data_IF_170487918404
#
_entry.id   IF_170487918404
#
_cell.length_a   1.000
_cell.length_b   1.000
_cell.length_c   1.000
_cell.angle_alpha   90.00
_cell.angle_beta   90.00
_cell.angle_gamma   90.00
#
_symmetry.space_group_name_H-M   'P 1'
#
loop_
_entity.id
_entity.type
_entity.pdbx_description
1 polymer ?
#
# COMPACT_ATOMS: atom_id res chain seq x y z
N UNK A 1 9.13 31.11 -0.26
CA UNK A 1 8.26 29.83 -0.30
C UNK A 1 9.22 28.22 -0.15
N UNK A 2 10.56 27.92 -0.62
CA UNK A 2 11.10 26.71 -0.43
C UNK A 2 11.70 26.64 1.16
N UNK A 3 12.22 27.64 1.29
CA UNK A 3 12.34 27.51 3.01
C UNK A 3 11.37 26.88 4.12
N UNK A 4 10.29 27.82 4.11
CA UNK A 4 9.09 26.97 4.31
C UNK A 4 8.71 25.78 4.38
N UNK A 5 8.78 25.20 3.03
CA UNK A 5 8.36 24.27 2.53
C UNK A 5 9.22 22.65 3.53
N UNK A 6 10.64 23.05 3.22
CA UNK A 6 11.55 22.42 3.92
C UNK A 6 11.53 22.39 5.15
N UNK A 7 11.65 23.39 5.84
CA UNK A 7 11.07 23.46 7.44
C UNK A 7 10.09 22.70 7.75
N UNK A 8 8.89 22.32 6.76
CA UNK A 8 7.60 21.84 7.01
C UNK A 8 7.95 20.22 7.15
N UNK A 9 8.95 19.62 5.92
CA UNK A 9 8.93 18.76 5.77
C UNK A 9 10.05 17.96 7.13
N UNK A 10 11.09 18.54 7.47
CA UNK A 10 12.10 18.45 8.82
C UNK A 10 11.40 18.33 9.63
N UNK A 11 10.75 19.34 10.10
CA UNK A 11 9.68 19.48 11.24
C UNK A 11 8.96 17.97 11.30
N UNK A 12 7.88 17.68 10.13
CA UNK A 12 7.05 16.62 10.17
C UNK A 12 7.95 15.50 10.28
N UNK A 13 8.94 15.15 9.85
CA UNK A 13 9.70 14.23 9.94
C UNK A 13 10.34 13.76 11.10
N UNK A 14 10.78 14.71 12.03
CA UNK A 14 11.63 14.74 13.51
C UNK A 14 10.25 14.37 14.05
N UNK A 15 9.28 15.03 14.06
CA UNK A 15 8.01 14.88 14.97
C UNK A 15 7.34 13.25 14.70
N UNK A 16 7.37 12.93 13.28
CA UNK A 16 6.79 11.06 13.32
C UNK A 16 7.52 10.53 14.19
N UNK A 17 9.48 10.37 14.06
CA UNK A 17 10.34 9.92 14.74
C UNK A 17 9.82 9.67 16.51
N UNK A 18 10.03 11.08 17.07
CA UNK A 18 9.66 11.17 18.27
C UNK A 18 8.07 10.83 19.01
N UNK A 19 7.40 10.36 18.33
CA UNK A 19 5.83 10.06 18.75
C UNK A 19 5.98 8.72 19.09
N UNK A 20 5.38 9.24 20.52
CA UNK A 20 5.23 7.82 21.42
C UNK A 20 4.66 6.27 20.57
N UNK A 21 4.77 5.26 20.45
CA UNK A 21 3.90 4.24 19.68
C UNK A 21 3.83 3.95 17.97
N UNK A 22 4.99 5.49 17.72
CA UNK A 22 5.04 5.29 15.94
C UNK A 22 5.73 3.59 16.01
N UNK A 23 6.37 3.36 16.03
CA UNK A 23 7.48 2.16 15.55
C UNK A 23 6.45 1.18 15.81
N UNK A 24 5.28 0.57 16.98
CA UNK A 24 4.63 -0.14 16.57
C UNK A 24 3.65 -0.59 15.39
N UNK A 25 2.95 0.77 15.42
CA UNK A 25 2.09 1.41 14.00
C UNK A 25 3.02 0.73 12.90
N UNK A 26 4.47 1.27 13.16
CA UNK A 26 4.46 1.03 12.00
C UNK A 26 4.93 -0.16 11.70
N UNK A 27 5.52 -1.20 12.24
CA UNK A 27 5.82 -2.56 12.49
C UNK A 27 4.32 -3.31 11.67
N UNK A 28 3.26 -2.56 12.44
CA UNK A 28 2.08 -3.33 12.54
C UNK A 28 1.58 -3.08 10.64
N UNK A 29 1.64 -1.49 10.23
CA UNK A 29 1.09 -1.00 8.78
C UNK A 29 2.19 -2.15 8.05
N UNK A 30 3.50 -2.56 7.94
CA UNK A 30 4.22 -2.97 7.55
C UNK A 30 4.12 -4.47 6.87
N UNK A 31 3.56 -5.17 8.32
CA UNK A 31 3.12 -6.70 8.19
C UNK A 31 2.19 -6.58 7.18
N UNK A 32 0.81 -5.47 7.28
CA UNK A 32 -0.19 -5.85 6.77
C UNK A 32 -0.14 -5.23 5.28
N UNK A 33 0.69 -4.21 5.10
CA UNK A 33 1.12 -3.76 3.84
C UNK A 33 1.60 -4.68 3.07
N UNK A 34 2.92 -5.76 3.73
CA UNK A 34 3.56 -7.19 3.05
C UNK A 34 2.53 -7.93 2.78
N UNK A 35 1.37 -8.58 3.45
CA UNK A 35 0.63 -9.71 2.80
C UNK A 35 -0.62 -8.81 1.74
N UNK A 36 -0.45 -7.67 1.93
CA UNK A 36 -1.57 -6.53 0.59
C UNK A 36 -0.25 -7.07 -0.56
N UNK A 37 0.71 -6.51 -0.92
CA UNK A 37 1.44 -6.52 -1.73
C UNK A 37 1.94 -8.16 -2.33
N UNK A 38 1.73 -8.87 -0.89
CA UNK A 38 1.79 -10.34 -1.48
C UNK A 38 0.44 -10.84 -2.30
N UNK A 39 -0.87 -10.50 -1.86
CA UNK A 39 -1.62 -10.91 -2.67
C UNK A 39 -1.80 -10.09 -4.07
N UNK A 40 -1.31 -8.69 -4.01
CA UNK A 40 -1.25 -8.66 -5.74
C UNK A 40 -0.50 -8.86 -6.08
N UNK A 41 0.68 -9.48 -5.70
CA UNK A 41 1.74 -10.97 -6.88
C UNK A 41 0.97 -12.01 -7.36
N UNK A 42 0.45 -12.59 -5.93
CA UNK A 42 -0.05 -13.54 -6.24
C UNK A 42 -1.86 -13.16 -7.60
N UNK A 43 -2.29 -12.11 -7.45
CA UNK A 43 -3.26 -11.53 -8.12
C UNK A 43 -2.41 -11.73 -9.76
N UNK A 44 -1.27 -11.17 -9.58
CA UNK A 44 -0.68 -10.61 -11.10
C UNK A 44 -0.06 -11.94 -11.68
N UNK A 45 0.31 -12.90 -11.14
CA UNK A 45 0.66 -14.02 -11.19
C UNK A 45 -0.57 -14.72 -11.91
N UNK A 46 -1.57 -14.92 -11.41
CA UNK A 46 -2.99 -15.72 -11.91
C UNK A 46 -3.21 -15.35 -13.17
N UNK A 47 -3.33 -13.92 -13.30
CA UNK A 47 -3.47 -12.98 -14.38
C UNK A 47 -3.06 -13.22 -15.26
N UNK A 48 -1.73 -13.89 -15.23
CA UNK A 48 -0.51 -14.01 -16.30
C UNK A 48 -1.04 -15.53 -16.76
N UNK A 49 -0.84 -16.57 -15.94
CA UNK A 49 -1.20 -17.67 -16.18
C UNK A 49 -2.33 -18.18 -17.08
N UNK A 50 -3.44 -17.45 -16.64
CA UNK A 50 -4.72 -17.39 -17.15
C UNK A 50 -4.24 -17.00 -19.04
N UNK A 51 -3.70 -15.64 -19.05
CA UNK A 51 -3.81 -14.92 -20.24
C UNK A 51 -3.06 -16.56 -21.06
N UNK A 52 -1.97 -16.66 -20.89
CA UNK A 52 -1.18 -17.47 -21.35
C UNK A 52 -1.84 -18.88 -22.15
N UNK A 53 -2.38 -20.04 -20.71
CA UNK A 53 -3.49 -20.50 -20.71
C UNK A 53 -4.91 -20.09 -21.82
N UNK A 54 -5.05 -19.05 -21.92
CA UNK A 54 -6.38 -18.72 -23.18
C UNK A 54 -5.71 -18.18 -24.32
N UNK A 55 -4.92 -18.21 -24.16
CA UNK A 55 -4.01 -17.96 -25.95
C UNK A 55 -3.36 -19.30 -26.31
N UNK A 56 -3.33 -20.54 -25.21
CA UNK A 56 -3.18 -21.72 -25.92
C UNK A 56 -4.07 -22.55 -26.51
N UNK A 57 -5.11 -22.18 -25.50
CA UNK A 57 -6.50 -22.68 -25.70
C UNK A 57 -7.51 -22.68 -27.16
N UNK A 58 -7.14 -20.80 -27.67
CA UNK A 58 -7.44 -20.63 -29.03
C UNK A 58 -6.53 -20.95 -29.87
N UNK A 59 -5.67 -21.26 -29.43
CA UNK A 59 -4.62 -22.19 -30.79
C UNK A 59 -4.87 -23.82 -30.68
N UNK A 60 -5.32 -24.09 -29.98
CA UNK A 60 -5.34 -25.78 -29.99
C UNK A 60 -7.15 -26.17 -30.77
N UNK A 61 -6.64 -26.95 -31.37
CA UNK A 61 -8.11 -27.78 -32.19
C UNK A 61 -8.68 -28.84 -32.04
N UNK A 62 -7.92 -29.56 -30.88
CA UNK A 62 -8.85 -30.79 -30.16
C UNK A 62 -9.83 -30.95 -28.83
N UNK A 63 -11.07 -30.74 -29.34
CA UNK A 63 -12.01 -30.26 -28.33
C UNK A 63 -12.00 -30.72 -26.78
N UNK A 64 -11.23 -32.39 -27.17
CA UNK A 64 -11.01 -32.68 -25.50
C UNK A 64 -9.46 -31.54 -24.79
N UNK A 65 -8.44 -31.44 -25.95
CA UNK A 65 -7.76 -30.15 -25.10
C UNK A 65 -8.38 -29.25 -24.31
N UNK A 66 -9.20 -28.48 -25.16
CA UNK A 66 -10.56 -27.16 -24.86
C UNK A 66 -10.75 -27.80 -24.01
N UNK A 67 -11.45 -28.94 -23.95
CA UNK A 67 -12.02 -29.47 -22.67
C UNK A 67 -11.48 -29.37 -21.26
N UNK A 68 -9.84 -30.15 -21.15
CA UNK A 68 -9.58 -29.93 -19.89
C UNK A 68 -8.83 -29.12 -19.45
N UNK A 69 -8.30 -28.09 -20.49
CA UNK A 69 -7.75 -26.76 -20.28
C UNK A 69 -8.40 -25.96 -19.86
N UNK A 70 -9.96 -25.93 -20.19
CA UNK A 70 -10.77 -24.87 -19.55
C UNK A 70 -10.89 -25.07 -18.01
N UNK A 71 -11.49 -26.41 -17.52
CA UNK A 71 -11.17 -26.25 -16.00
C UNK A 71 -10.35 -25.64 -15.16
N UNK A 72 -9.03 -25.57 -15.40
CA UNK A 72 -7.64 -25.52 -14.54
C UNK A 72 -8.36 -23.63 -14.71
N UNK A 73 -8.61 -22.77 -16.14
CA UNK A 73 -9.21 -21.40 -16.49
C UNK A 73 -10.55 -20.53 -14.92
N UNK A 74 -10.89 -21.96 -14.84
CA UNK A 74 -12.34 -21.67 -14.22
C UNK A 74 -12.11 -21.42 -12.42
N UNK A 75 -10.83 -22.47 -12.15
CA UNK A 75 -10.33 -21.99 -10.71
C UNK A 75 -9.20 -21.09 -10.64
N UNK A 76 -8.72 -20.87 -11.47
CA UNK A 76 -7.29 -19.73 -11.79
C UNK A 76 -8.00 -18.11 -11.61
N UNK A 77 -8.89 -18.11 -12.64
CA UNK A 77 -9.99 -16.91 -12.23
C UNK A 77 -10.44 -16.69 -10.89
N UNK A 78 -11.15 -17.91 -10.29
CA UNK A 78 -11.34 -17.92 -8.80
C UNK A 78 -10.73 -17.15 -7.75
N UNK A 79 -9.38 -17.70 -7.80
CA UNK A 79 -7.96 -17.62 -7.46
C UNK A 79 -7.67 -16.11 -7.61
N UNK A 80 -7.69 -15.43 -8.82
CA UNK A 80 -7.18 -14.41 -9.16
C UNK A 80 -8.07 -13.27 -8.34
N UNK A 81 -9.41 -13.71 -8.77
CA UNK A 81 -10.41 -12.37 -7.67
C UNK A 81 -10.39 -12.67 -6.38
N UNK A 82 -10.46 -13.59 -5.83
CA UNK A 82 -10.29 -13.64 -4.31
C UNK A 82 -8.60 -12.72 -3.92
N UNK A 83 -7.83 -13.24 -4.48
CA UNK A 83 -6.61 -12.53 -4.69
C UNK A 83 -6.47 -10.98 -4.40
N UNK A 84 -7.05 -10.71 -5.42
CA UNK A 84 -7.26 -9.37 -5.77
C UNK A 84 -8.49 -8.75 -4.70
N UNK A 85 -9.30 -9.23 -4.15
CA UNK A 85 -10.20 -8.73 -3.14
C UNK A 85 -9.55 -8.60 -1.78
N UNK A 86 -8.46 -9.78 -1.21
CA UNK A 86 -7.83 -9.61 -0.54
C UNK A 86 -6.61 -8.65 -0.11
N UNK A 87 -6.55 -8.23 -1.35
CA UNK A 87 -5.49 -6.78 -1.36
C UNK A 87 -6.33 -5.55 -1.05
N UNK A 88 -7.14 -5.45 -1.78
CA UNK A 88 -8.18 -4.41 -2.10
C UNK A 88 -8.54 -4.35 -0.34
N UNK A 89 -9.00 -5.12 0.23
CA UNK A 89 -8.90 -5.48 1.93
C UNK A 89 -7.96 -4.91 2.70
N UNK A 90 -7.11 -5.84 2.51
CA UNK A 90 -5.83 -5.43 3.18
C UNK A 90 -5.24 -4.21 3.37
N UNK A 91 -4.98 -3.56 1.70
CA UNK A 91 -4.80 -2.33 1.61
C UNK A 91 -5.80 -1.26 2.55
N UNK A 92 -7.10 -1.04 1.98
CA UNK A 92 -7.79 -0.16 3.43
C UNK A 92 -7.73 -0.51 4.59
N UNK A 93 -7.17 -1.74 5.16
CA UNK A 93 -7.29 -1.96 6.31
C UNK A 93 -5.78 -1.07 7.16
N UNK A 94 -4.77 -1.21 5.77
CA UNK A 94 -3.61 -0.50 5.90
C UNK A 94 -4.05 1.03 6.62
N UNK A 95 -4.05 1.45 5.23
CA UNK A 95 -4.72 2.68 5.18
C UNK A 95 -5.85 3.61 6.77
N UNK A 96 -6.50 2.82 6.66
CA UNK A 96 -7.60 2.67 8.01
C UNK A 96 -7.13 2.73 9.49
N UNK A 97 -5.91 1.63 9.32
CA UNK A 97 -5.08 1.46 10.53
C UNK A 97 -4.44 2.91 10.57
N UNK A 98 -3.66 3.41 9.34
CA UNK A 98 -2.78 5.13 9.74
C UNK A 98 -3.31 5.65 10.29
N UNK A 99 -4.64 5.76 9.34
CA UNK A 99 -5.66 6.73 9.92
C UNK A 99 -5.78 7.14 11.29
N UNK A 100 -6.09 5.75 11.42
CA UNK A 100 -7.04 6.16 12.97
C UNK A 100 -5.76 6.39 14.05
N UNK A 101 -4.14 5.35 14.20
CA UNK A 101 -3.34 5.61 14.58
C UNK A 101 -3.00 7.26 14.70
N UNK A 102 -2.78 7.63 13.82
CA UNK A 102 -2.47 9.46 13.35
C UNK A 102 -3.51 10.07 14.09
N UNK A 103 -4.73 9.58 13.85
CA UNK A 103 -5.85 10.86 14.76
C UNK A 103 -5.81 10.41 15.96
N UNK A 104 -4.85 9.26 16.79
CA UNK A 104 -4.55 9.12 18.18
C UNK A 104 -3.33 10.04 18.39
N UNK A 105 -2.41 9.98 17.54
CA UNK A 105 -0.75 10.61 17.61
C UNK A 105 -1.81 12.08 17.45
N UNK A 106 -2.64 12.73 16.78
CA UNK A 106 -3.31 14.07 16.74
C UNK A 106 -3.49 14.27 17.81
N UNK A 107 -4.22 13.76 18.92
CA UNK A 107 -4.87 14.23 20.28
C UNK A 107 -3.27 14.27 21.36
N UNK A 108 -2.68 13.17 21.15
CA UNK A 108 -1.09 13.46 22.20
C UNK A 108 -0.28 15.07 21.44
N UNK A 109 -0.46 15.08 20.13
CA UNK A 109 0.12 16.60 20.01
C UNK A 109 -0.99 17.78 19.95
N UNK A 110 -1.74 17.64 20.83
CA UNK A 110 -2.28 18.81 20.96
C UNK A 110 -2.08 20.05 21.52
N UNK A 111 -1.09 19.75 22.50
CA UNK A 111 -0.57 21.06 23.22
C UNK A 111 0.64 21.30 22.45
N UNK A 112 1.56 20.77 21.43
CA UNK A 112 2.65 21.31 20.18
C UNK A 112 1.89 22.04 19.37
N UNK A 113 0.72 21.47 18.54
CA UNK A 113 -0.49 22.42 17.88
C UNK A 113 -0.90 23.90 18.16
N UNK A 114 -1.57 23.79 19.75
CA UNK A 114 -1.26 24.86 20.27
C UNK A 114 -0.38 25.56 20.11
N UNK A 115 0.60 26.00 20.63
CA UNK A 115 2.41 26.29 20.87
C UNK A 115 2.34 26.98 19.30
N UNK A 116 2.13 26.03 18.40
CA UNK A 116 2.67 26.28 17.25
C UNK A 116 1.78 27.33 16.76
N UNK A 117 0.65 27.24 17.17
CA UNK A 117 -0.07 28.84 17.04
C UNK A 117 0.18 29.71 17.20
N UNK A 118 0.27 29.64 18.82
CA UNK A 118 0.45 30.91 19.67
C UNK A 118 1.50 31.49 18.75
N UNK A 119 2.50 30.71 18.53
CA UNK A 119 3.68 31.10 17.49
C UNK A 119 3.92 31.93 16.44
N UNK A 120 2.20 32.06 15.80
CA UNK A 120 2.19 32.65 14.78
C UNK A 120 1.94 32.09 13.82
N UNK A 121 2.06 30.65 13.93
CA UNK A 121 1.36 29.62 12.71
C UNK A 121 0.32 29.57 11.90
N UNK A 122 -0.28 29.67 10.70
CA UNK A 122 -1.64 29.62 10.37
C UNK A 122 -2.01 28.25 10.37
N UNK A 123 -3.49 28.28 10.54
CA UNK A 123 -4.55 26.85 10.39
C UNK A 123 -3.89 25.67 9.43
N UNK A 124 -3.68 26.50 7.95
CA UNK A 124 -3.44 26.13 6.58
C UNK A 124 -2.15 25.33 7.27
N UNK A 125 -1.25 25.80 7.66
CA UNK A 125 0.31 25.40 7.86
C UNK A 125 0.39 23.93 8.92
N UNK A 126 -1.07 23.96 9.47
CA UNK A 126 -1.00 23.35 11.19
C UNK A 126 -1.68 21.85 10.63
N UNK A 127 -2.47 22.17 9.12
CA UNK A 127 -3.33 21.19 8.75
C UNK A 127 -2.14 20.21 7.14
N UNK A 128 -1.07 21.21 6.76
CA UNK A 128 -0.01 20.81 6.36
C UNK A 128 0.83 19.87 6.61
N UNK A 129 1.47 20.57 8.32
CA UNK A 129 2.31 20.11 8.96
C UNK A 129 1.66 18.41 9.32
N UNK A 130 0.31 18.87 10.03
CA UNK A 130 -0.12 16.96 10.10
C UNK A 130 -0.40 16.49 9.01
N UNK A 131 -0.75 16.26 7.88
CA UNK A 131 -0.85 15.29 6.33
C UNK A 131 0.63 14.99 6.06
N UNK A 132 1.42 15.99 6.16
CA UNK A 132 2.82 15.79 5.37
C UNK A 132 3.27 14.51 6.80
N UNK A 133 3.09 14.55 8.02
CA UNK A 133 3.77 13.37 8.86
C UNK A 133 2.95 11.91 8.53
N UNK A 134 1.32 12.24 8.51
CA UNK A 134 0.83 11.01 7.39
C UNK A 134 1.24 10.55 6.76
N UNK A 135 1.68 11.76 5.03
CA UNK A 135 2.19 11.07 4.41
C UNK A 135 3.74 10.55 4.58
N UNK A 136 4.62 11.15 5.36
CA UNK A 136 5.99 10.77 5.03
C UNK A 136 6.00 9.13 5.59
N UNK A 137 5.10 9.11 7.14
CA UNK A 137 4.52 7.55 7.66
C UNK A 137 4.29 6.69 6.43
N UNK A 138 3.39 7.28 5.64
CA UNK A 138 3.01 6.41 4.56
C UNK A 138 3.70 5.76 3.46
N UNK A 139 4.73 6.84 3.18
CA UNK A 139 5.84 6.65 1.60
C UNK A 139 6.01 5.09 2.57
N UNK A 140 6.89 5.88 3.76
CA UNK A 140 8.06 4.19 4.25
C UNK A 140 7.27 2.75 4.30
N UNK A 141 5.98 3.08 5.35
CA UNK A 141 5.19 1.45 5.74
C UNK A 141 5.05 0.98 4.33
N UNK A 142 4.69 1.68 3.59
CA UNK A 142 4.20 1.17 1.76
C UNK A 142 5.81 0.80 1.06
N UNK A 143 6.04 1.43 1.00
CA UNK A 143 7.46 0.62 0.31
C UNK A 143 7.99 -0.34 0.53
N UNK A 144 8.21 -0.22 1.93
CA UNK A 144 8.99 -1.25 2.71
C UNK A 144 7.93 -2.48 2.55
N UNK A 145 6.70 -1.91 2.69
CA UNK A 145 5.65 -3.89 2.84
C UNK A 145 5.76 -3.91 1.34
N UNK A 146 5.37 -3.48 0.50
CA UNK A 146 5.79 -3.29 -0.83
C UNK A 146 7.17 -4.51 -1.10
N UNK A 147 8.38 -3.93 -0.62
CA UNK A 147 9.21 -5.11 -1.21
C UNK A 147 9.31 -6.19 -0.27
N UNK A 148 9.14 -5.87 0.96
CA UNK A 148 8.88 -7.37 1.38
C UNK A 148 7.76 -8.18 0.65
N UNK A 149 6.45 -7.81 0.57
CA UNK A 149 5.51 -8.50 0.04
C UNK A 149 6.02 -9.23 -1.29
N UNK A 150 6.78 -8.25 -2.06
CA UNK A 150 6.92 -8.88 -3.76
C UNK A 150 8.63 -9.70 -3.43
N UNK A 151 9.31 -9.41 -2.31
CA UNK A 151 10.42 -10.24 -2.10
C UNK A 151 10.18 -11.72 -1.68
N UNK A 152 8.88 -11.84 -0.81
CA UNK A 152 8.54 -13.30 -0.19
C UNK A 152 7.87 -14.07 -1.29
N UNK A 153 6.89 -13.29 -2.35
CA UNK A 153 6.85 -13.91 -3.20
C UNK A 153 7.28 -14.53 -4.19
N UNK A 154 8.22 -13.38 -4.34
CA UNK A 154 9.05 -14.21 -5.35
C UNK A 154 9.96 -15.64 -4.83
N UNK A 155 10.57 -15.41 -3.38
CA UNK A 155 11.18 -16.60 -3.17
C UNK A 155 10.44 -17.87 -2.80
N UNK A 156 9.23 -17.17 -2.25
CA UNK A 156 8.68 -18.56 -1.93
C UNK A 156 7.57 -19.23 -2.84
N UNK A 157 7.31 -18.59 -4.00
CA UNK A 157 6.18 -18.89 -5.00
C UNK A 157 7.19 -18.98 -6.26
N UNK A 158 7.74 -18.19 -6.69
CA UNK A 158 8.30 -18.21 -7.63
C UNK A 158 9.80 -19.30 -7.98
N UNK A 159 10.26 -19.09 -7.06
CA UNK A 159 11.54 -20.00 -6.87
C UNK A 159 11.05 -21.63 -6.92
N UNK A 160 10.04 -21.52 -5.31
CA UNK A 160 9.54 -23.07 -5.54
C UNK A 160 9.26 -22.90 -6.60
N UNK A 161 8.48 -23.03 -7.52
CA UNK A 161 7.92 -23.72 -8.66
C UNK A 161 9.24 -24.13 -9.83
N UNK A 162 9.95 -23.23 -10.05
CA UNK A 162 10.85 -22.93 -10.72
C UNK A 162 11.96 -24.75 -10.20
N UNK A 163 12.12 -24.88 -9.15
CA UNK A 163 12.61 -25.34 -8.72
C UNK A 163 12.27 -27.21 -8.80
N UNK A 164 10.23 -27.31 -8.63
CA UNK A 164 9.85 -28.33 -9.16
C UNK A 164 9.46 -28.64 -10.31
N UNK A 165 8.78 -27.69 -11.63
CA UNK A 165 8.40 -27.69 -12.80
C UNK A 165 8.93 -26.42 -13.15
N UNK A 166 10.04 -26.95 -14.49
CA UNK A 166 10.42 -26.08 -15.63
C UNK A 166 9.05 -25.63 -16.50
N UNK A 167 8.29 -25.42 -16.23
CA UNK A 167 7.17 -24.24 -16.96
C UNK A 167 7.55 -23.14 -17.25
N UNK A 168 7.41 -22.82 -19.13
CA UNK A 168 8.22 -21.79 -19.82
C UNK A 168 7.16 -20.38 -19.40
N UNK A 169 5.83 -20.95 -18.80
CA UNK A 169 4.56 -19.86 -18.47
C UNK A 169 5.08 -19.30 -16.87
N UNK A 170 5.99 -19.98 -16.47
CA UNK A 170 6.07 -19.67 -15.11
C UNK A 170 7.30 -18.68 -15.33
N UNK A 171 8.43 -18.58 -15.96
CA UNK A 171 9.42 -18.35 -16.25
C UNK A 171 9.55 -17.08 -17.20
N UNK A 172 8.33 -16.89 -17.60
CA UNK A 172 8.03 -15.35 -18.06
C UNK A 172 7.23 -14.74 -17.76
N UNK A 173 7.31 -15.20 -16.30
CA UNK A 173 6.49 -13.98 -15.42
C UNK A 173 7.19 -12.85 -15.09
N UNK A 174 7.03 -11.95 -15.35
CA UNK A 174 7.76 -10.77 -14.80
C UNK A 174 6.80 -9.43 -14.16
N UNK A 175 6.98 -9.38 -12.55
CA UNK A 175 5.78 -8.31 -11.87
C UNK A 175 5.58 -7.16 -12.52
N UNK A 176 4.09 -6.60 -12.66
CA UNK A 176 3.74 -5.58 -13.54
C UNK A 176 4.45 -4.55 -12.13
N UNK A 177 5.63 -3.55 -12.47
CA UNK A 177 6.18 -2.72 -11.77
C UNK A 177 5.31 -1.65 -11.84
N UNK A 178 5.14 -1.10 -12.75
CA UNK A 178 4.18 0.69 -13.10
C UNK A 178 2.87 0.19 -12.31
N UNK A 179 1.93 -0.85 -12.27
CA UNK A 179 1.23 -1.25 -12.10
C UNK A 179 0.85 -0.66 -10.31
N UNK A 180 1.83 -1.59 -10.09
CA UNK A 180 2.22 -1.15 -8.20
C UNK A 180 2.38 0.15 -8.00
N UNK A 181 3.25 0.63 -8.85
CA UNK A 181 3.71 1.90 -8.92
C UNK A 181 2.76 3.13 -8.63
N UNK A 182 1.47 2.59 -9.51
CA UNK A 182 0.31 3.44 -9.51
C UNK A 182 -0.07 2.93 -8.57
N UNK A 183 -0.24 2.22 -7.69
CA UNK A 183 -1.21 1.62 -6.70
C UNK A 183 -0.62 2.14 -5.51
N UNK A 184 0.32 2.43 -5.06
CA UNK A 184 1.44 3.05 -4.16
C UNK A 184 1.04 4.50 -4.41
N UNK A 185 1.46 4.87 -5.57
CA UNK A 185 0.70 6.59 -5.65
C UNK A 185 -0.39 6.72 -5.26
N UNK A 186 -1.23 6.19 -5.85
CA UNK A 186 -3.08 6.74 -5.63
C UNK A 186 -3.51 6.14 -3.97
N UNK A 187 -2.47 5.74 -3.23
CA UNK A 187 -2.80 5.98 -2.09
C UNK A 187 -2.65 6.37 -0.97
N UNK A 188 -1.22 6.57 -1.41
CA UNK A 188 -0.77 7.98 -0.89
C UNK A 188 -1.41 9.10 -1.22
N UNK A 189 -1.54 9.48 -2.31
CA UNK A 189 -2.37 10.82 -2.57
C UNK A 189 -4.08 10.54 -1.81
N UNK A 190 -4.39 9.41 -1.87
CA UNK A 190 -5.89 9.11 -1.17
C UNK A 190 -5.36 9.98 0.64
N UNK A 191 -4.30 9.36 1.29
CA UNK A 191 -4.24 9.20 2.79
C UNK A 191 -3.99 10.61 3.01
N UNK A 192 -3.04 11.36 2.09
CA UNK A 192 -2.76 12.58 2.17
C UNK A 192 -3.86 13.82 2.26
N UNK A 193 -4.77 13.72 1.34
CA UNK A 193 -6.27 14.38 0.78
C UNK A 193 -6.53 14.60 2.24
N UNK A 194 -7.21 12.76 2.58
CA UNK A 194 -8.44 12.48 3.30
C UNK A 194 -7.95 12.91 4.65
N UNK A 195 -6.77 13.31 5.14
CA UNK A 195 -5.66 13.47 6.11
C UNK A 195 -6.33 15.08 6.10
N UNK A 196 -5.92 15.75 4.97
CA UNK A 196 -5.91 17.45 5.21
C UNK A 196 -7.17 18.10 5.21
N UNK A 197 -8.28 16.69 4.81
CA UNK A 197 -9.31 17.64 4.74
C UNK A 197 -10.18 17.14 5.93
N UNK A 198 -9.92 16.18 6.61
CA UNK A 198 -10.29 15.70 8.27
C UNK A 198 -9.60 16.66 9.32
N UNK A 199 -8.67 17.06 8.84
CA UNK A 199 -7.55 17.90 10.17
C UNK A 199 -8.28 19.53 10.43
N UNK A 200 -9.01 20.07 9.92
CA UNK A 200 -9.71 20.98 9.96
C UNK A 200 -10.41 21.63 11.34
N UNK A 201 -11.61 20.83 11.02
CA UNK A 201 -12.27 21.33 12.35
C UNK A 201 -11.51 20.36 13.97
N UNK A 202 -10.70 19.63 13.52
CA UNK A 202 -10.01 19.11 14.95
C UNK A 202 -8.51 20.41 15.13
N UNK A 203 -8.14 20.80 14.75
CA UNK A 203 -7.08 21.78 14.71
C UNK A 203 -7.88 22.85 15.42
N UNK A 204 -8.98 23.50 15.01
CA UNK A 204 -9.88 24.43 15.11
C UNK A 204 -9.97 24.69 16.73
N UNK A 205 -10.67 23.14 16.97
CA UNK A 205 -11.13 23.05 18.18
C UNK A 205 -9.71 22.71 19.13
N UNK A 206 -8.56 23.10 18.91
CA UNK A 206 -7.58 22.88 20.01
C UNK A 206 -6.58 24.25 19.85
N UNK A 207 -7.13 24.83 19.33
CA UNK A 207 -6.37 26.20 19.18
C UNK A 207 -7.08 27.65 19.59
N UNK A 208 -8.89 27.45 19.32
CA UNK A 208 -9.25 28.37 19.70
C UNK A 208 -10.22 28.06 20.75
#
# INVERSE_FOLDING_TARGET
MLIKGYYLLINSFKNVIRTKGILSTFLLSILISAIAFFSFNVYAFFSHLQKNMAESIDKETDLIEIQMNAAPLMAMTIFKFAALLLFIALLLLTIANIKRSFSQFFVAQKNEFKIMFLLGESLLFLRLFNACQVLLFSIFSLAIGSLIGTKIFYEAVIKTIQIGIVSEDVNTFHGDTLLLIFVLIFSLIFVFLSTFMTSNKRIESYVL
#
